data_IF_976916090669
#
_entry.id   IF_976916090669
#
_cell.length_a   1.000
_cell.length_b   1.000
_cell.length_c   1.000
_cell.angle_alpha   90.00
_cell.angle_beta   90.00
_cell.angle_gamma   90.00
#
_symmetry.space_group_name_H-M   'P 1'
#
loop_
_entity.id
_entity.type
_entity.pdbx_description
1 polymer ?
#
# COMPACT_ATOMS: atom_id res chain seq x y z
N UNK A 1 -6.53 -33.99 -20.74
CA UNK A 1 -5.79 -33.70 -19.43
C UNK A 1 -5.86 -31.75 -20.41
N UNK A 2 -5.71 -31.71 -21.94
CA UNK A 2 -5.85 -30.11 -22.25
C UNK A 2 -6.87 -29.66 -22.12
N UNK A 3 -8.16 -30.52 -22.22
CA UNK A 3 -9.42 -29.11 -22.23
C UNK A 3 -9.58 -28.34 -20.65
N UNK A 4 -9.00 -29.47 -19.53
CA UNK A 4 -9.19 -28.90 -18.11
C UNK A 4 -8.18 -27.83 -17.71
N UNK A 5 -6.58 -27.55 -18.46
CA UNK A 5 -5.97 -27.12 -18.36
C UNK A 5 -6.72 -25.40 -19.21
N UNK A 6 -7.19 -25.42 -20.11
CA UNK A 6 -7.65 -24.21 -20.70
C UNK A 6 -8.61 -23.82 -20.35
N UNK A 7 -9.38 -25.02 -19.71
CA UNK A 7 -10.48 -23.65 -18.49
C UNK A 7 -10.14 -23.20 -17.34
N UNK A 8 -8.83 -23.74 -16.53
CA UNK A 8 -7.92 -23.08 -15.31
C UNK A 8 -7.42 -21.63 -16.00
N UNK A 9 -7.06 -21.64 -17.09
CA UNK A 9 -6.37 -20.17 -17.78
C UNK A 9 -7.31 -19.45 -18.20
N UNK A 10 -8.64 -19.90 -18.44
CA UNK A 10 -9.64 -19.05 -18.82
C UNK A 10 -10.08 -18.59 -17.46
N UNK A 11 -10.52 -19.00 -16.32
CA UNK A 11 -10.95 -18.69 -15.13
C UNK A 11 -9.63 -18.27 -14.37
N UNK A 12 -8.56 -18.21 -14.80
CA UNK A 12 -7.46 -16.97 -14.04
C UNK A 12 -7.71 -16.22 -14.85
N UNK A 13 -8.00 -15.99 -16.40
CA UNK A 13 -7.74 -14.63 -16.71
C UNK A 13 -9.18 -14.36 -16.36
N UNK A 14 -10.08 -14.35 -16.09
CA UNK A 14 -11.43 -14.08 -15.86
C UNK A 14 -11.32 -13.11 -14.38
N UNK A 15 -10.50 -14.04 -13.47
CA UNK A 15 -10.04 -13.64 -11.78
C UNK A 15 -9.42 -12.58 -12.50
N UNK A 16 -8.03 -12.31 -12.83
CA UNK A 16 -7.61 -11.48 -12.97
C UNK A 16 -8.33 -10.38 -13.21
N UNK A 17 -9.10 -10.05 -13.88
CA UNK A 17 -9.91 -8.83 -14.39
C UNK A 17 -10.75 -8.26 -13.38
N UNK A 18 -11.34 -9.29 -12.87
CA UNK A 18 -11.86 -9.26 -11.97
C UNK A 18 -11.44 -8.65 -9.97
N UNK A 19 -10.08 -9.05 -10.12
CA UNK A 19 -9.76 -9.04 -8.68
C UNK A 19 -8.80 -7.16 -8.36
N UNK A 20 -9.59 -6.86 -7.09
CA UNK A 20 -8.84 -5.68 -6.83
C UNK A 20 -7.54 -5.89 -6.41
N UNK A 21 -7.58 -6.91 -5.71
CA UNK A 21 -5.81 -7.12 -5.24
C UNK A 21 -5.56 -8.63 -5.55
N UNK A 22 -4.09 -8.85 -5.76
CA UNK A 22 -3.78 -9.85 -5.81
C UNK A 22 -2.03 -10.50 -4.60
N UNK A 23 -2.01 -11.42 -4.04
CA UNK A 23 -0.42 -11.68 -3.23
C UNK A 23 0.18 -12.56 -3.80
N UNK A 24 1.07 -12.98 -3.83
CA UNK A 24 1.65 -14.15 -3.90
C UNK A 24 1.56 -15.24 -2.76
N UNK A 25 1.62 -16.64 -2.84
CA UNK A 25 1.19 -16.97 -1.56
C UNK A 25 2.88 -17.37 -1.06
N UNK A 26 4.11 -17.69 -2.09
CA UNK A 26 5.38 -17.43 -1.62
C UNK A 26 6.19 -15.93 -0.99
N UNK A 27 5.11 -15.16 -1.18
CA UNK A 27 6.04 -13.80 -0.22
C UNK A 27 5.04 -13.82 1.17
N UNK A 28 4.22 -14.75 1.06
CA UNK A 28 3.41 -14.71 2.96
C UNK A 28 4.93 -15.28 3.81
N UNK A 29 5.73 -15.74 3.26
CA UNK A 29 6.80 -16.67 4.24
C UNK A 29 7.74 -15.58 4.79
N UNK A 30 7.53 -14.13 3.97
CA UNK A 30 8.05 -13.08 4.59
C UNK A 30 8.11 -12.02 5.59
N UNK A 31 6.58 -12.03 5.68
CA UNK A 31 5.45 -11.23 6.57
C UNK A 31 5.64 -11.87 7.70
N UNK A 32 6.51 -12.47 8.19
CA UNK A 32 6.81 -13.16 10.00
C UNK A 32 5.84 -14.26 10.36
N UNK A 33 5.85 -15.09 11.28
CA UNK A 33 5.75 -16.42 11.10
C UNK A 33 4.22 -16.82 11.45
N UNK A 34 3.51 -15.63 11.55
CA UNK A 34 1.99 -15.49 12.37
C UNK A 34 1.49 -15.74 10.67
N UNK A 35 2.10 -15.20 10.07
CA UNK A 35 1.35 -15.31 8.58
C UNK A 35 2.07 -16.05 7.64
N UNK A 36 3.16 -16.85 7.83
CA UNK A 36 3.96 -17.77 7.48
C UNK A 36 3.39 -19.33 7.49
N UNK A 37 2.69 -19.26 8.96
CA UNK A 37 2.44 -20.22 8.83
C UNK A 37 0.57 -20.78 8.49
N UNK A 38 0.15 -20.00 7.45
CA UNK A 38 -0.30 -19.81 6.86
C UNK A 38 0.03 -20.66 5.43
N UNK A 39 1.25 -20.38 4.49
CA UNK A 39 1.37 -21.12 3.71
C UNK A 39 1.19 -22.66 3.65
N UNK A 40 1.81 -23.29 4.57
CA UNK A 40 1.18 -24.96 4.65
C UNK A 40 -0.09 -25.19 4.26
N UNK A 41 -1.16 -24.48 5.21
CA UNK A 41 -2.36 -24.60 5.07
C UNK A 41 -3.04 -24.27 4.10
N UNK A 42 -2.46 -23.09 2.95
CA UNK A 42 -2.56 -23.16 1.66
C UNK A 42 -2.47 -23.88 0.59
N UNK A 43 -1.49 -24.90 0.93
CA UNK A 43 -0.70 -25.42 -0.40
C UNK A 43 -1.53 -26.99 0.13
N UNK A 44 -2.12 -27.12 0.93
CA UNK A 44 -2.63 -28.50 1.55
C UNK A 44 -4.42 -28.76 1.26
N UNK A 45 -4.51 -27.71 0.60
CA UNK A 45 -6.74 -27.44 0.43
C UNK A 45 -6.86 -28.42 -0.57
N UNK A 46 -6.23 -29.79 -0.79
CA UNK A 46 -6.82 -30.64 -1.77
C UNK A 46 -5.48 -31.69 -1.36
N UNK A 47 -5.55 -33.03 -0.78
CA UNK A 47 -5.02 -33.99 -0.64
C UNK A 47 -5.86 -35.43 -1.80
N UNK A 48 -5.01 -35.74 -2.43
CA UNK A 48 -5.69 -36.92 -3.20
C UNK A 48 -4.98 -38.25 -2.62
N UNK A 49 -5.38 -38.86 -1.52
CA UNK A 49 -5.23 -40.21 -1.37
C UNK A 49 -5.52 -41.70 -2.23
N UNK A 50 -3.78 -42.14 -2.96
CA UNK A 50 -4.13 -43.44 -3.53
C UNK A 50 -4.58 -44.79 -2.70
N UNK A 51 -5.46 -45.85 -2.76
CA UNK A 51 -5.11 -46.83 -2.18
C UNK A 51 -4.89 -47.80 -2.41
N UNK A 52 -3.64 -48.55 -2.10
CA UNK A 52 -3.24 -49.58 -2.39
C UNK A 52 -4.19 -50.78 -2.56
N UNK A 53 -4.71 -50.73 -3.84
CA UNK A 53 -5.96 -51.72 -4.01
C UNK A 53 -5.35 -53.18 -4.22
N UNK A 54 -3.66 -53.44 -4.36
CA UNK A 54 -3.19 -54.55 -4.66
C UNK A 54 -4.31 -55.97 -3.68
N UNK A 55 -4.96 -57.12 -4.13
CA UNK A 55 -6.01 -57.88 -3.97
C UNK A 55 -7.62 -57.39 -3.65
N UNK A 56 -7.83 -56.08 -4.18
CA UNK A 56 -9.06 -55.88 -4.51
C UNK A 56 -9.55 -55.93 -6.06
N UNK A 57 -10.82 -56.67 -6.07
CA UNK A 57 -11.45 -56.74 -7.01
C UNK A 57 -13.04 -55.94 -7.10
N UNK A 58 -13.50 -56.34 -8.44
CA UNK A 58 -15.02 -55.69 -8.89
C UNK A 58 -15.46 -56.36 -9.62
N UNK A 59 -16.87 -56.69 -9.10
CA UNK A 59 -17.81 -57.36 -10.20
C UNK A 59 -17.82 -57.10 -11.37
N UNK A 60 -17.37 -57.63 -12.35
CA UNK A 60 -17.51 -57.17 -13.71
C UNK A 60 -18.28 -57.49 -14.79
N UNK A 61 -19.97 -58.15 -14.32
CA UNK A 61 -20.43 -59.27 -14.68
C UNK A 61 -22.11 -58.55 -14.13
N UNK A 62 -22.72 -57.59 -13.11
CA UNK A 62 -23.49 -57.27 -12.68
C UNK A 62 -24.34 -56.71 -13.88
N UNK A 63 -25.48 -57.26 -14.27
CA UNK A 63 -26.65 -56.37 -14.86
C UNK A 63 -27.27 -55.62 -13.93
N UNK A 64 -28.44 -54.42 -14.37
CA UNK A 64 -29.22 -53.89 -13.23
C UNK A 64 -30.26 -54.95 -12.52
N UNK A 65 -30.60 -54.58 -12.16
CA UNK A 65 -31.18 -55.61 -10.66
C UNK A 65 -30.45 -56.79 -10.58
N UNK A 66 -29.29 -57.09 -10.85
CA UNK A 66 -28.49 -58.31 -9.98
C UNK A 66 -28.05 -58.08 -8.90
N UNK A 67 -27.90 -58.56 -7.81
CA UNK A 67 -27.63 -58.15 -6.42
C UNK A 67 -26.29 -59.55 -6.09
N UNK A 68 -25.82 -59.25 -5.19
CA UNK A 68 -24.65 -60.51 -4.30
C UNK A 68 -25.58 -61.51 -4.01
N UNK A 69 -25.56 -62.73 -3.66
CA UNK A 69 -26.05 -63.19 -3.05
C UNK A 69 -25.41 -63.43 -1.65
N UNK A 70 -26.29 -63.44 -0.41
CA UNK A 70 -26.26 -63.05 0.93
C UNK A 70 -26.31 -64.41 1.77
N UNK A 71 -25.47 -65.06 1.83
CA UNK A 71 -25.06 -66.20 3.29
C UNK A 71 -26.13 -65.72 4.32
N UNK A 72 -26.98 -66.94 5.49
CA UNK A 72 -27.23 -66.90 5.89
C UNK A 72 -25.97 -66.05 7.17
N UNK A 73 -25.17 -66.21 7.12
CA UNK A 73 -24.21 -65.37 8.30
C UNK A 73 -23.45 -64.02 7.84
N UNK A 74 -24.26 -63.64 6.80
CA UNK A 74 -24.14 -62.50 6.36
C UNK A 74 -22.90 -61.80 5.19
N UNK A 75 -22.10 -63.51 5.05
CA UNK A 75 -21.25 -63.25 3.64
C UNK A 75 -21.97 -63.22 2.72
N UNK A 76 -20.94 -62.46 1.55
CA UNK A 76 -21.49 -62.61 0.18
C UNK A 76 -20.72 -63.62 -0.14
N UNK A 77 -21.72 -64.74 -1.09
CA UNK A 77 -21.19 -65.87 -2.21
C UNK A 77 -20.54 -64.99 -3.61
N UNK A 78 -19.19 -66.17 -4.31
CA UNK A 78 -19.27 -65.60 -5.38
C UNK A 78 -19.95 -65.47 -6.91
N UNK A 79 -21.51 -65.57 -6.25
CA UNK A 79 -22.40 -65.49 -7.42
C UNK A 79 -23.49 -64.18 -7.22
N UNK A 80 -24.05 -63.84 -8.08
CA UNK A 80 -25.04 -63.20 -8.29
C UNK A 80 -26.64 -63.74 -8.06
N UNK A 81 -27.53 -63.29 -7.48
CA UNK A 81 -29.05 -63.38 -7.61
C UNK A 81 -29.77 -62.29 -9.07
N UNK A 82 -29.80 -62.76 -10.01
CA UNK A 82 -30.42 -62.04 -11.05
C UNK A 82 -31.90 -61.72 -10.99
N UNK A 83 -32.24 -60.63 -11.67
CA UNK A 83 -33.43 -59.97 -11.46
C UNK A 83 -34.70 -60.93 -11.68
N UNK A 84 -34.65 -62.24 -12.57
CA UNK A 84 -35.57 -62.53 -12.71
C UNK A 84 -35.53 -63.98 -11.75
N UNK A 85 -35.09 -63.57 -10.61
CA UNK A 85 -34.38 -64.85 -9.22
C UNK A 85 -33.67 -65.91 -9.45
N UNK A 86 -33.05 -65.64 -10.90
CA UNK A 86 -31.77 -66.72 -11.01
C UNK A 86 -30.69 -66.36 -10.60
N UNK A 87 -29.14 -67.50 -11.01
CA UNK A 87 -28.12 -67.63 -10.63
C UNK A 87 -26.96 -67.90 -11.36
N UNK A 88 -26.19 -66.45 -11.02
CA UNK A 88 -24.95 -66.76 -12.22
C UNK A 88 -24.08 -66.67 -11.22
N UNK A 89 -22.65 -66.96 -12.13
CA UNK A 89 -21.37 -66.95 -11.00
C UNK A 89 -20.60 -65.42 -11.12
N UNK A 90 -20.05 -64.75 -10.11
CA UNK A 90 -19.57 -63.62 -10.31
C UNK A 90 -18.01 -63.74 -11.56
N UNK A 91 -17.77 -62.39 -12.19
CA UNK A 91 -16.69 -62.35 -12.82
C UNK A 91 -15.66 -61.09 -12.11
N UNK A 92 -15.04 -61.44 -11.60
CA UNK A 92 -13.59 -60.62 -10.79
C UNK A 92 -13.21 -60.37 -11.83
N UNK A 93 -12.77 -58.63 -11.53
CA UNK A 93 -12.22 -57.73 -12.27
C UNK A 93 -11.12 -57.04 -10.96
N UNK A 94 -9.77 -57.21 -11.37
CA UNK A 94 -8.74 -56.34 -10.32
C UNK A 94 -9.25 -54.83 -10.65
N UNK A 95 -9.80 -54.11 -9.24
CA UNK A 95 -10.13 -52.85 -8.92
C UNK A 95 -8.64 -51.94 -9.55
N UNK A 96 -9.07 -51.34 -10.52
CA UNK A 96 -7.84 -50.35 -10.63
C UNK A 96 -7.78 -49.53 -9.42
N UNK A 97 -6.54 -48.74 -9.29
CA UNK A 97 -6.16 -47.37 -8.42
C UNK A 97 -7.04 -46.70 -7.92
N UNK A 98 -7.96 -47.06 -6.52
CA UNK A 98 -9.52 -46.79 -5.84
C UNK A 98 -8.04 -44.96 -5.26
N UNK A 99 -9.05 -43.34 -6.12
CA UNK A 99 -8.23 -42.50 -5.50
C UNK A 99 -9.79 -41.97 -4.46
N UNK A 100 -9.28 -40.94 -3.22
CA UNK A 100 -10.24 -40.69 -2.52
C UNK A 100 -9.83 -38.86 -2.24
N UNK A 101 -10.37 -38.68 -2.45
CA UNK A 101 -10.03 -37.03 -2.56
C UNK A 101 -10.81 -36.68 -0.95
N UNK A 102 -9.60 -36.03 0.02
CA UNK A 102 -9.97 -36.02 1.46
C UNK A 102 -9.89 -34.49 1.33
N UNK A 103 -11.15 -33.42 1.71
CA UNK A 103 -10.96 -32.07 1.93
C UNK A 103 -10.71 -31.61 3.62
N UNK A 104 -9.51 -32.15 3.82
CA UNK A 104 -8.90 -31.57 4.54
C UNK A 104 -8.92 -30.16 4.76
N UNK A 105 -10.31 -29.25 5.32
CA UNK A 105 -10.42 -28.02 5.53
C UNK A 105 -9.26 -27.83 6.70
N UNK A 106 -8.06 -27.56 6.39
CA UNK A 106 -7.56 -26.90 7.37
C UNK A 106 -8.69 -25.57 7.43
N UNK A 107 -8.62 -25.21 8.85
CA UNK A 107 -9.67 -23.76 9.12
C UNK A 107 -8.60 -22.94 8.80
N UNK A 108 -8.82 -21.80 7.73
CA UNK A 108 -7.90 -20.97 7.24
C UNK A 108 -8.70 -19.53 8.10
N UNK A 109 -9.00 -19.09 9.43
CA UNK A 109 -9.13 -17.70 9.19
C UNK A 109 -8.89 -16.42 8.38
N UNK A 110 -10.12 -16.21 7.85
CA UNK A 110 -10.23 -15.13 6.80
C UNK A 110 -9.66 -13.64 7.88
N UNK A 111 -9.73 -13.85 8.81
CA UNK A 111 -9.17 -12.31 9.47
C UNK A 111 -7.85 -12.33 9.23
N UNK A 112 -7.03 -13.81 9.49
CA UNK A 112 -5.55 -13.57 9.12
C UNK A 112 -5.32 -13.69 8.15
N UNK A 113 -6.13 -13.61 6.57
CA UNK A 113 -5.95 -13.68 5.44
C UNK A 113 -5.96 -12.24 5.04
N UNK A 114 -6.73 -11.86 5.52
CA UNK A 114 -7.08 -9.82 4.95
C UNK A 114 -6.07 -8.95 5.45
N UNK A 115 -5.44 -9.85 6.96
CA UNK A 115 -4.27 -9.23 7.34
C UNK A 115 -2.65 -9.13 6.71
N UNK A 116 -2.64 -10.81 6.10
CA UNK A 116 -1.63 -10.80 5.50
C UNK A 116 -1.29 -10.25 4.16
N UNK A 117 -2.75 -9.98 3.47
CA UNK A 117 -2.37 -9.25 2.44
C UNK A 117 -2.45 -7.85 2.81
N UNK A 118 -2.70 -7.27 3.99
CA UNK A 118 -2.62 -5.74 4.67
C UNK A 118 -1.18 -5.55 4.65
N UNK A 119 -0.58 -6.26 5.30
CA UNK A 119 0.49 -6.10 5.67
C UNK A 119 1.60 -6.22 4.45
N UNK A 120 1.19 -7.40 3.30
CA UNK A 120 2.00 -7.15 2.33
C UNK A 120 1.73 -5.98 1.29
N UNK A 121 0.85 -5.08 1.41
CA UNK A 121 0.24 -3.87 1.24
C UNK A 121 1.76 -3.04 1.34
N UNK A 122 1.21 -3.52 2.70
CA UNK A 122 1.84 -2.22 3.31
C UNK A 122 3.77 -2.46 2.92
N UNK A 123 4.58 -3.43 3.29
CA UNK A 123 5.78 -3.96 3.19
C UNK A 123 5.94 -3.52 1.80
N UNK A 124 5.62 -3.47 0.55
CA UNK A 124 5.85 -3.32 -0.55
C UNK A 124 6.50 -1.78 -1.22
N UNK A 125 5.34 -0.85 -0.14
CA UNK A 125 5.92 0.55 -0.53
C UNK A 125 7.24 1.05 0.95
N UNK A 126 6.83 -0.48 2.17
CA UNK A 126 7.66 0.44 3.45
C UNK A 126 9.06 0.99 3.10
N UNK A 127 9.92 0.08 2.06
CA UNK A 127 11.37 0.80 1.77
C UNK A 127 11.58 2.25 1.01
N UNK A 128 10.14 2.75 0.15
CA UNK A 128 9.94 3.75 -0.64
C UNK A 128 9.48 5.31 0.52
N UNK A 129 8.80 4.84 1.56
CA UNK A 129 8.59 5.33 2.89
C UNK A 129 9.57 5.71 3.94
N UNK A 130 10.68 4.42 3.62
CA UNK A 130 11.94 5.18 4.27
C UNK A 130 13.02 5.98 3.97
N UNK A 131 13.28 5.56 2.43
CA UNK A 131 13.69 6.29 1.81
C UNK A 131 13.08 7.82 1.31
N UNK A 132 11.73 8.11 1.45
CA UNK A 132 11.25 9.17 1.17
C UNK A 132 12.00 10.08 2.22
N UNK A 133 11.67 9.44 3.61
CA UNK A 133 11.83 10.10 4.73
C UNK A 133 13.36 10.58 5.30
N UNK A 134 14.36 9.57 4.72
CA UNK A 134 15.67 10.17 4.35
C UNK A 134 16.18 11.23 3.81
N UNK A 135 15.36 10.95 2.73
CA UNK A 135 15.24 12.25 1.75
C UNK A 135 15.20 13.89 2.11
N UNK A 136 13.93 13.06 2.80
CA UNK A 136 12.84 14.32 3.53
C UNK A 136 14.02 15.09 4.74
N UNK A 137 14.57 14.25 5.54
CA UNK A 137 15.51 14.60 6.89
C UNK A 137 16.72 15.38 6.26
N UNK A 138 17.40 14.98 5.29
CA UNK A 138 18.86 15.52 4.30
C UNK A 138 18.58 16.61 3.96
N UNK A 139 17.69 17.40 3.99
CA UNK A 139 17.20 18.70 4.05
C UNK A 139 17.33 19.72 4.78
N UNK A 140 17.45 19.00 5.89
CA UNK A 140 17.18 19.84 7.25
C UNK A 140 18.65 20.74 7.83
N UNK A 141 17.98 21.36 8.54
CA UNK A 141 19.43 22.18 9.45
C UNK A 141 19.53 21.05 10.50
N UNK A 142 21.16 20.79 10.90
CA UNK A 142 21.32 19.61 12.13
C UNK A 142 20.60 20.35 13.91
N UNK A 143 20.44 21.47 13.62
CA UNK A 143 20.49 22.18 14.98
C UNK A 143 18.90 21.96 15.43
N UNK A 144 17.93 21.40 14.91
CA UNK A 144 16.68 21.54 15.54
C UNK A 144 15.91 20.63 15.13
N UNK A 145 16.95 19.37 14.88
CA UNK A 145 16.17 17.79 13.96
C UNK A 145 16.00 17.08 15.44
N UNK A 146 16.89 16.82 16.18
CA UNK A 146 16.95 15.69 16.99
C UNK A 146 15.46 15.01 17.82
N UNK A 147 14.52 15.79 17.72
CA UNK A 147 13.03 15.60 18.30
C UNK A 147 12.40 14.72 17.50
N UNK A 148 12.23 15.61 16.00
CA UNK A 148 11.29 15.17 14.79
C UNK A 148 12.56 13.85 14.36
N UNK A 149 14.02 13.74 14.54
CA UNK A 149 14.11 12.60 13.74
C UNK A 149 14.03 11.44 14.65
N UNK A 150 14.01 11.74 15.96
CA UNK A 150 13.86 10.50 16.98
C UNK A 150 12.64 9.98 16.89
N UNK A 151 11.39 10.92 16.26
CA UNK A 151 10.25 10.58 16.39
C UNK A 151 9.97 9.73 14.87
N UNK A 152 10.70 10.16 13.89
CA UNK A 152 10.83 9.20 12.70
C UNK A 152 11.60 8.14 12.21
N UNK A 153 12.63 7.92 13.38
CA UNK A 153 13.56 6.71 13.69
C UNK A 153 12.44 5.23 13.82
N UNK A 154 11.72 5.94 14.95
CA UNK A 154 10.99 5.30 16.37
C UNK A 154 9.81 4.79 15.08
N UNK A 155 9.22 6.14 14.34
CA UNK A 155 7.90 5.37 13.52
C UNK A 155 8.38 4.23 12.37
N UNK A 156 9.75 4.23 11.86
CA UNK A 156 9.83 3.45 11.09
C UNK A 156 10.47 2.18 12.08
N UNK A 157 11.11 2.08 12.78
CA UNK A 157 11.21 0.78 13.60
C UNK A 157 9.64 0.08 13.99
N UNK A 158 8.96 1.06 14.45
CA UNK A 158 7.73 0.40 14.68
C UNK A 158 7.01 -0.35 13.29
N UNK A 159 6.75 0.86 12.28
CA UNK A 159 6.72 -0.16 11.33
C UNK A 159 7.35 -1.15 10.65
N UNK A 160 8.42 -1.26 10.39
CA UNK A 160 9.34 -2.55 10.41
C UNK A 160 9.42 -4.03 10.78
N UNK A 161 8.99 -3.59 12.46
CA UNK A 161 8.46 -4.80 13.51
C UNK A 161 7.19 -5.32 13.31
N UNK A 162 6.16 -4.39 12.75
CA UNK A 162 4.80 -4.45 12.91
C UNK A 162 4.49 -6.26 12.21
N UNK A 163 4.78 -6.29 11.03
CA UNK A 163 5.15 -7.47 10.60
C UNK A 163 5.37 -8.51 11.24
N UNK A 164 5.70 -8.72 12.43
CA UNK A 164 6.34 -9.94 13.03
C UNK A 164 5.42 -9.98 14.33
N UNK A 165 4.77 -8.96 14.33
CA UNK A 165 4.69 -7.85 16.00
C UNK A 165 2.83 -8.12 16.18
N UNK A 166 2.63 -8.21 14.68
CA UNK A 166 0.79 -7.58 14.72
C UNK A 166 0.20 -8.22 15.50
N UNK A 167 0.32 -9.53 16.15
CA UNK A 167 -0.39 -10.10 17.07
C UNK A 167 -0.30 -9.99 18.61
N UNK A 168 1.34 -9.44 18.40
CA UNK A 168 1.44 -9.07 20.01
C UNK A 168 0.78 -8.38 20.40
N UNK A 169 -0.01 -8.63 21.33
CA UNK A 169 -1.01 -7.56 22.56
C UNK A 169 -0.36 -6.35 23.03
N UNK A 170 1.00 -6.82 23.66
CA UNK A 170 2.01 -5.83 24.47
C UNK A 170 2.34 -5.10 23.50
N UNK A 171 3.03 -5.49 22.43
CA UNK A 171 3.96 -5.05 20.92
C UNK A 171 3.07 -3.61 20.53
N UNK A 172 1.66 -4.17 20.22
CA UNK A 172 0.48 -3.73 19.65
C UNK A 172 0.05 -2.61 20.55
N UNK A 173 -0.48 -2.52 21.74
CA UNK A 173 -0.42 -1.42 22.79
C UNK A 173 0.44 -0.60 23.31
N UNK A 174 1.79 -0.79 23.55
CA UNK A 174 2.62 -0.09 23.91
C UNK A 174 2.86 1.14 22.63
N UNK A 175 2.85 0.26 21.23
CA UNK A 175 3.39 1.47 19.95
C UNK A 175 2.41 1.98 19.86
N UNK A 176 1.22 1.56 20.09
CA UNK A 176 -0.38 2.43 19.58
C UNK A 176 -0.15 3.75 20.35
N UNK A 177 0.17 4.09 21.67
CA UNK A 177 0.49 5.43 22.18
C UNK A 177 1.47 5.65 22.33
N UNK A 178 2.32 5.26 21.73
CA UNK A 178 3.65 5.72 21.33
C UNK A 178 3.84 6.32 20.39
N UNK A 179 2.88 5.67 18.95
CA UNK A 179 2.18 6.55 18.03
C UNK A 179 1.17 7.44 17.93
N UNK A 180 0.55 7.39 18.49
CA UNK A 180 -0.41 8.86 19.35
C UNK A 180 0.19 9.94 19.46
N UNK A 181 1.70 9.54 20.64
CA UNK A 181 1.98 10.89 21.02
C UNK A 181 2.83 11.27 19.87
N UNK A 182 3.85 10.72 18.84
CA UNK A 182 4.53 10.75 17.81
C UNK A 182 3.04 11.90 17.07
N UNK A 183 1.78 11.10 16.52
CA UNK A 183 1.25 12.15 15.62
C UNK A 183 0.47 13.33 16.51
N UNK A 184 0.39 13.56 17.90
CA UNK A 184 0.11 14.59 18.81
C UNK A 184 1.12 15.73 18.43
N UNK A 185 2.87 15.26 18.46
CA UNK A 185 3.87 16.16 18.39
C UNK A 185 3.84 16.66 17.09
N UNK A 186 3.78 15.04 16.04
CA UNK A 186 4.01 16.04 14.70
C UNK A 186 2.62 17.28 14.18
N UNK A 187 1.40 16.85 14.67
CA UNK A 187 0.34 18.04 14.09
C UNK A 187 0.56 19.66 15.29
N UNK A 188 1.34 19.10 16.15
CA UNK A 188 1.69 20.64 16.92
C UNK A 188 2.64 21.41 16.10
N UNK A 189 3.64 20.47 15.44
CA UNK A 189 4.63 21.41 14.54
C UNK A 189 4.23 21.77 13.05
N UNK A 190 3.41 21.05 12.81
CA UNK A 190 2.73 21.40 11.64
C UNK A 190 1.74 22.69 11.76
N UNK A 191 1.49 22.64 12.81
CA UNK A 191 0.08 23.84 13.13
C UNK A 191 0.99 25.28 13.25
N UNK A 192 2.52 24.85 14.16
CA UNK A 192 3.31 26.23 14.17
C UNK A 192 3.77 26.75 13.15
N UNK A 193 4.38 25.38 12.13
CA UNK A 193 4.85 26.18 10.58
C UNK A 193 3.91 26.70 9.83
N UNK A 194 2.67 26.32 9.61
CA UNK A 194 1.38 27.01 9.04
C UNK A 194 1.56 28.04 9.82
N UNK A 195 1.48 28.78 10.61
CA UNK A 195 1.58 30.04 11.29
C UNK A 195 2.47 30.78 11.15
N UNK A 196 3.30 30.40 11.41
CA UNK A 196 4.95 30.98 11.15
C UNK A 196 5.05 31.41 9.51
N UNK A 197 4.34 30.54 8.65
CA UNK A 197 4.75 30.47 7.33
C UNK A 197 3.30 31.99 6.82
N UNK A 198 1.98 31.67 7.24
CA UNK A 198 1.18 32.65 6.86
C UNK A 198 1.42 34.22 7.93
N UNK A 199 2.10 34.07 8.83
CA UNK A 199 2.54 35.11 9.28
C UNK A 199 3.68 35.86 8.04
N UNK A 200 4.39 35.59 7.29
CA UNK A 200 5.27 35.80 6.54
C UNK A 200 4.29 36.41 5.47
N UNK A 201 3.41 35.47 4.70
CA UNK A 201 2.72 36.46 3.09
C UNK A 201 1.98 37.36 3.62
N UNK A 202 1.43 37.60 5.41
CA UNK A 202 0.61 38.60 5.70
C UNK A 202 1.21 40.25 6.15
N UNK A 203 2.76 40.07 5.91
CA UNK A 203 3.35 41.44 5.66
C UNK A 203 2.99 42.13 7.25
N UNK A 204 3.28 40.85 8.10
CA UNK A 204 3.73 41.51 9.62
C UNK A 204 5.21 41.92 10.04
N UNK A 205 5.97 41.67 9.12
CA UNK A 205 7.57 41.92 9.23
C UNK A 205 7.44 42.81 8.01
N UNK A 206 7.95 44.66 8.72
CA UNK A 206 8.41 45.64 7.87
C UNK A 206 9.57 45.60 6.95
N UNK A 207 9.01 45.82 5.52
CA UNK A 207 10.12 45.37 4.50
C UNK A 207 10.38 46.60 3.94
N UNK A 208 12.07 46.17 3.99
CA UNK A 208 13.19 47.50 3.34
C UNK A 208 14.15 46.61 2.31
N UNK A 209 14.15 46.90 1.23
CA UNK A 209 15.38 47.06 0.03
C UNK A 209 15.90 45.37 -0.60
N UNK A 210 16.70 45.35 -1.76
CA UNK A 210 16.47 44.45 -2.77
C UNK A 210 16.84 43.21 -2.14
N UNK A 211 18.23 43.00 -1.11
CA UNK A 211 18.21 41.70 -0.60
C UNK A 211 16.95 40.96 0.19
N UNK A 212 15.72 41.11 -0.05
CA UNK A 212 14.89 40.46 0.05
C UNK A 212 13.94 39.28 0.09
N UNK A 213 14.30 39.09 -1.59
CA UNK A 213 13.86 38.27 -2.27
C UNK A 213 14.45 36.84 -1.85
N UNK A 214 15.74 36.69 -1.67
CA UNK A 214 16.69 35.88 -1.46
C UNK A 214 16.68 35.10 0.46
N UNK A 215 16.50 36.01 0.51
CA UNK A 215 16.26 35.66 2.44
C UNK A 215 15.02 35.60 2.39
N UNK A 216 13.91 36.14 2.09
CA UNK A 216 12.45 35.69 2.40
C UNK A 216 12.10 33.91 1.51
N UNK A 217 13.15 33.68 0.33
CA UNK A 217 12.67 32.39 -0.32
C UNK A 217 13.32 31.65 0.65
N UNK A 218 14.96 31.89 1.32
CA UNK A 218 15.19 30.86 2.41
C UNK A 218 14.60 30.95 3.81
N UNK A 219 13.62 31.91 4.05
CA UNK A 219 12.97 31.72 5.38
C UNK A 219 11.61 31.04 5.12
N UNK A 220 11.65 30.94 3.75
CA UNK A 220 10.30 29.99 3.12
C UNK A 220 10.65 28.83 3.46
N UNK A 221 12.02 28.60 2.79
CA UNK A 221 12.15 27.02 2.11
C UNK A 221 12.00 26.67 3.56
N UNK A 222 13.43 27.42 4.72
CA UNK A 222 13.35 26.25 5.85
C UNK A 222 12.11 26.16 6.89
N UNK A 223 11.34 26.98 6.64
CA UNK A 223 9.68 26.53 7.24
C UNK A 223 9.16 25.49 6.37
N UNK A 224 8.95 25.24 5.47
CA UNK A 224 8.20 24.61 4.44
C UNK A 224 8.84 23.16 4.50
N UNK A 225 9.98 23.39 4.38
CA UNK A 225 11.31 21.84 4.88
C UNK A 225 10.63 21.54 5.86
N UNK A 226 10.55 22.18 7.53
CA UNK A 226 9.96 21.40 8.38
C UNK A 226 8.42 21.31 8.52
N UNK A 227 7.53 22.11 7.78
CA UNK A 227 6.48 21.89 7.90
C UNK A 227 5.71 20.64 7.15
N UNK A 228 6.51 20.42 5.73
CA UNK A 228 6.87 19.36 4.90
C UNK A 228 7.35 17.45 6.29
N UNK A 229 8.47 17.80 6.33
CA UNK A 229 8.78 16.87 7.73
C UNK A 229 7.58 16.46 8.72
N UNK A 230 7.04 17.80 9.25
CA UNK A 230 5.78 17.44 10.12
C UNK A 230 4.28 16.79 9.49
N UNK A 231 4.26 16.85 8.60
CA UNK A 231 3.05 16.64 8.00
C UNK A 231 3.50 14.97 7.29
N UNK A 232 4.56 14.75 6.69
CA UNK A 232 4.89 13.30 6.54
C UNK A 232 5.19 12.21 7.74
N UNK A 233 5.23 13.10 8.68
CA UNK A 233 5.47 12.52 10.07
C UNK A 233 3.96 11.92 10.34
N UNK A 234 3.61 12.96 10.88
CA UNK A 234 2.27 12.81 10.73
C UNK A 234 0.85 12.23 9.94
N UNK A 235 1.38 11.63 8.79
CA UNK A 235 0.56 10.93 8.07
C UNK A 235 1.14 9.65 8.41
N UNK A 236 2.01 9.23 8.30
CA UNK A 236 2.83 7.74 8.82
C UNK A 236 2.66 7.41 9.92
N UNK A 237 2.46 8.51 11.31
CA UNK A 237 1.66 7.63 12.47
C UNK A 237 0.05 7.95 12.39
N UNK A 238 -0.22 8.18 11.59
CA UNK A 238 -1.62 8.37 11.43
C UNK A 238 -2.36 6.52 10.19
N UNK A 239 -1.28 6.23 9.43
CA UNK A 239 -1.29 5.11 8.94
C UNK A 239 -1.51 3.86 9.95
N UNK A 240 -0.13 4.26 11.31
CA UNK A 240 0.29 3.06 12.13
C UNK A 240 -0.89 3.09 13.67
N UNK A 241 -1.46 3.91 13.59
CA UNK A 241 -1.88 4.11 14.04
C UNK A 241 -3.74 3.47 14.03
N UNK A 242 -4.10 3.34 12.90
CA UNK A 242 -4.71 2.56 12.03
C UNK A 242 -4.53 1.25 12.25
N UNK A 243 -3.29 0.80 11.88
CA UNK A 243 -2.63 -0.72 11.97
C UNK A 243 -2.45 -1.41 13.44
N UNK A 244 -1.95 -0.16 14.32
CA UNK A 244 -1.86 -1.07 15.84
C UNK A 244 -3.23 -1.33 16.38
N UNK A 245 -3.87 -0.02 15.75
CA UNK A 245 -5.96 -0.15 17.21
C UNK A 245 -6.41 -1.14 16.43
N UNK A 246 -6.10 -1.42 15.06
CA UNK A 246 -7.07 -2.65 14.47
C UNK A 246 -8.72 -2.26 14.24
N UNK A 247 -8.97 -1.34 14.04
CA UNK A 247 -10.39 -0.30 13.86
C UNK A 247 -9.83 -0.56 12.92
N UNK A 248 -10.51 -0.97 11.60
CA UNK A 248 -10.35 -1.02 9.86
C UNK A 248 -12.03 -0.85 9.82
N UNK A 249 -12.78 -0.03 10.41
CA UNK A 249 -14.41 0.20 10.08
C UNK A 249 -13.89 1.54 9.09
N UNK A 250 -14.57 1.39 7.79
CA UNK A 250 -14.23 2.27 6.88
C UNK A 250 -14.11 3.56 6.92
N UNK A 251 -15.81 4.49 7.61
CA UNK A 251 -15.89 5.78 8.36
C UNK A 251 -14.17 5.92 9.07
N UNK A 252 -14.12 5.30 10.20
CA UNK A 252 -12.62 5.66 10.36
C UNK A 252 -11.35 5.62 9.96
N UNK A 253 -11.06 4.97 8.71
CA UNK A 253 -10.13 4.74 7.80
C UNK A 253 -10.15 5.80 7.00
N UNK A 254 -11.63 6.00 6.42
CA UNK A 254 -11.44 7.16 5.53
C UNK A 254 -11.45 8.80 5.90
N UNK A 255 -12.20 8.55 7.80
CA UNK A 255 -11.98 10.02 8.54
C UNK A 255 -10.77 10.65 8.12
N UNK A 256 -9.45 9.40 8.83
CA UNK A 256 -8.12 9.41 8.76
C UNK A 256 -7.27 10.14 7.39
N UNK A 257 -7.61 8.80 6.41
CA UNK A 257 -7.43 9.67 4.84
C UNK A 257 -7.51 10.59 4.61
N UNK A 258 -8.87 11.23 4.97
CA UNK A 258 -9.25 12.35 4.60
C UNK A 258 -8.58 13.43 5.71
N UNK A 259 -8.45 13.41 6.68
CA UNK A 259 -7.55 14.22 7.46
C UNK A 259 -6.06 14.49 7.05
N UNK A 260 -5.47 13.59 6.26
CA UNK A 260 -4.19 13.42 5.32
C UNK A 260 -4.34 14.56 4.06
N UNK A 261 -5.36 14.45 3.50
CA UNK A 261 -5.81 14.84 2.59
C UNK A 261 -6.23 15.87 2.21
N UNK A 262 -6.60 16.54 2.85
CA UNK A 262 -7.23 18.10 3.82
C UNK A 262 -5.56 18.56 4.28
N UNK A 263 -4.75 18.28 4.87
CA UNK A 263 -3.86 18.60 5.34
C UNK A 263 -2.57 19.01 4.50
N UNK A 264 -2.65 17.84 3.18
CA UNK A 264 -2.08 17.98 2.01
C UNK A 264 -2.20 18.97 1.00
N UNK A 265 -3.74 19.38 1.08
CA UNK A 265 -4.06 20.62 0.05
C UNK A 265 -3.83 21.58 1.06
N UNK A 266 -4.07 21.44 2.18
CA UNK A 266 -3.68 23.01 2.74
C UNK A 266 -2.48 23.62 2.76
N UNK A 267 -1.20 22.03 2.93
CA UNK A 267 -0.09 22.66 2.54
C UNK A 267 0.36 23.65 1.39
N UNK A 268 0.19 22.63 0.04
CA UNK A 268 0.11 22.93 -1.12
C UNK A 268 -0.84 24.43 -1.73
N UNK A 269 -1.62 24.87 -1.60
CA UNK A 269 -2.34 26.11 -1.00
C UNK A 269 -1.46 27.20 -0.52
N UNK A 270 -0.67 27.29 0.61
CA UNK A 270 -0.59 27.73 1.01
C UNK A 270 1.39 28.00 0.51
N UNK A 271 1.52 26.96 0.21
CA UNK A 271 3.04 26.86 -0.87
C UNK A 271 2.66 27.45 -2.00
N UNK A 272 1.20 27.74 -2.93
CA UNK A 272 0.73 28.90 -4.06
C UNK A 272 0.88 30.17 -3.70
N UNK A 273 -0.04 29.92 -2.65
CA UNK A 273 0.38 31.81 -1.98
C UNK A 273 1.73 32.18 -2.09
N UNK A 274 2.59 31.77 -1.13
CA UNK A 274 4.03 32.08 -0.93
C UNK A 274 4.76 31.91 -2.29
N UNK A 275 4.18 31.42 -3.29
CA UNK A 275 5.09 31.77 -4.58
C UNK A 275 4.34 32.88 -4.94
N UNK A 276 2.92 33.02 -5.00
CA UNK A 276 2.78 34.70 -5.59
C UNK A 276 3.54 35.60 -4.91
N UNK A 277 3.67 35.16 -3.29
CA UNK A 277 3.97 36.31 -2.87
C UNK A 277 5.76 36.99 -3.08
N UNK A 278 6.04 36.08 -3.14
CA UNK A 278 7.64 35.61 -3.77
C UNK A 278 7.63 36.08 -5.78
N UNK A 279 6.64 35.85 -6.24
CA UNK A 279 7.13 36.54 -7.36
C UNK A 279 7.06 37.98 -7.77
N UNK A 280 5.80 38.69 -6.55
CA UNK A 280 5.60 39.87 -6.15
C UNK A 280 6.89 40.45 -5.77
N UNK A 281 7.11 39.97 -4.89
CA UNK A 281 8.49 40.75 -4.03
C UNK A 281 9.22 40.54 -5.36
N UNK A 282 9.62 40.01 -6.57
CA UNK A 282 10.68 39.90 -7.22
C UNK A 282 10.36 41.19 -8.54
N UNK A 283 8.78 41.07 -8.77
CA UNK A 283 8.39 42.50 -10.06
C UNK A 283 8.76 43.45 -9.09
N UNK A 284 8.71 43.80 -8.29
CA UNK A 284 8.72 45.32 -7.32
C UNK A 284 10.27 45.66 -7.39
N UNK A 285 11.12 44.67 -6.83
CA UNK A 285 12.68 44.76 -6.84
C UNK A 285 13.14 44.97 -8.37
N UNK A 286 12.68 44.43 -9.70
CA UNK A 286 12.96 44.85 -11.08
C UNK A 286 12.34 46.29 -11.20
N UNK A 287 11.45 46.44 -10.93
CA UNK A 287 10.89 48.35 -11.18
C UNK A 287 12.17 49.43 -10.29
N UNK A 288 12.36 48.78 -9.35
CA UNK A 288 13.28 49.62 -8.97
C UNK A 288 15.12 49.60 -9.30
N UNK A 289 15.33 48.76 -10.14
CA UNK A 289 16.75 48.60 -10.65
C UNK A 289 16.79 48.98 -11.74
N UNK A 290 15.10 49.11 -12.76
CA UNK A 290 14.93 49.35 -13.96
C UNK A 290 15.15 51.06 -14.51
N UNK A 291 15.31 51.63 -13.04
CA UNK A 291 14.75 53.52 -13.56
C UNK A 291 16.29 54.35 -12.84
N UNK A 292 17.43 53.45 -13.08
CA UNK A 292 19.19 53.89 -12.89
C UNK A 292 20.32 53.77 -13.74
N UNK A 293 19.91 52.62 -14.99
CA UNK A 293 20.84 52.36 -15.56
C UNK A 293 20.35 51.50 -17.03
N UNK A 294 20.43 52.61 -18.27
CA UNK A 294 20.95 52.13 -19.75
C UNK A 294 20.84 50.52 -20.35
N UNK A 295 19.69 50.67 -20.96
CA UNK A 295 18.97 50.31 -21.86
C UNK A 295 19.48 48.54 -22.35
N UNK A 296 18.23 48.10 -22.90
CA UNK A 296 18.21 46.65 -23.90
C UNK A 296 19.08 45.02 -23.10
N UNK A 297 18.30 44.84 -22.78
CA UNK A 297 17.58 42.67 -23.27
C UNK A 297 17.40 42.16 -21.98
N UNK A 298 15.65 42.05 -21.68
CA UNK A 298 14.85 41.45 -21.13
C UNK A 298 14.31 40.90 -20.91
N UNK A 299 14.40 39.72 -22.00
CA UNK A 299 13.25 38.56 -21.99
C UNK A 299 13.85 36.82 -21.69
N UNK A 300 14.03 36.66 -20.19
CA UNK A 300 13.93 35.55 -20.18
C UNK A 300 13.99 35.36 -18.55
N UNK A 301 12.98 35.74 -18.38
CA UNK A 301 12.91 34.66 -16.50
C UNK A 301 11.12 34.21 -16.01
N UNK A 302 11.58 33.24 -16.41
CA UNK A 302 10.05 32.12 -16.68
C UNK A 302 9.46 32.50 -15.03
N UNK A 303 8.85 32.45 -14.95
CA UNK A 303 7.29 32.91 -14.32
C UNK A 303 7.00 31.79 -13.42
N UNK A 304 6.95 32.64 -11.99
CA UNK A 304 7.39 31.52 -10.82
C UNK A 304 6.03 30.58 -10.69
N UNK A 305 5.06 30.93 -11.29
CA UNK A 305 3.37 30.33 -11.41
C UNK A 305 3.60 28.92 -12.11
N UNK A 306 4.51 28.69 -12.87
CA UNK A 306 4.86 27.54 -13.82
C UNK A 306 5.09 26.27 -12.59
N UNK A 307 5.89 26.55 -11.53
CA UNK A 307 6.13 25.79 -10.28
C UNK A 307 4.86 24.83 -9.97
N UNK A 308 3.77 25.30 -9.81
CA UNK A 308 2.25 24.78 -9.09
C UNK A 308 1.81 23.90 -9.98
N UNK A 309 1.76 22.66 -9.03
CA UNK A 309 1.15 21.30 -10.11
C UNK A 309 0.10 21.61 -10.31
N UNK A 310 -0.55 21.66 -11.72
CA UNK A 310 -2.26 21.52 -11.75
C UNK A 310 -2.50 20.12 -11.27
N UNK A 311 -3.73 20.08 -10.68
CA UNK A 311 -4.20 19.12 -10.30
C UNK A 311 -4.29 17.99 -11.12
N UNK A 312 -3.70 16.87 -11.62
CA UNK A 312 -4.06 15.89 -12.46
C UNK A 312 -4.02 14.46 -11.96
N UNK A 313 -4.39 13.26 -11.65
CA UNK A 313 -4.30 12.21 -10.95
C UNK A 313 -3.09 11.57 -11.69
N UNK A 314 -1.92 11.43 -11.84
CA UNK A 314 -1.12 11.14 -12.85
C UNK A 314 0.03 10.83 -11.75
N UNK A 315 1.66 9.96 -12.57
CA UNK A 315 3.15 9.64 -12.26
C UNK A 315 3.04 10.57 -12.14
N UNK A 316 4.10 11.49 -11.39
CA UNK A 316 4.90 12.93 -10.88
C UNK A 316 6.07 12.56 -11.47
N UNK A 317 6.52 11.07 -12.53
CA UNK A 317 7.73 10.98 -13.13
C UNK A 317 8.36 11.91 -14.43
N UNK A 318 7.30 12.39 -15.26
CA UNK A 318 7.89 13.05 -16.27
C UNK A 318 7.87 14.28 -16.41
N UNK A 319 7.91 14.90 -15.21
CA UNK A 319 8.48 16.61 -14.50
C UNK A 319 9.86 16.41 -14.10
N UNK A 320 10.45 15.45 -13.61
CA UNK A 320 11.69 15.27 -13.46
C UNK A 320 12.72 15.06 -14.13
N UNK A 321 12.37 14.56 -15.33
CA UNK A 321 13.70 14.10 -16.50
C UNK A 321 13.98 15.49 -17.26
N UNK A 322 13.31 16.33 -17.79
CA UNK A 322 12.98 17.08 -18.82
C UNK A 322 13.91 18.39 -18.39
N UNK A 323 14.07 18.96 -16.85
CA UNK A 323 15.06 19.70 -16.55
C UNK A 323 16.22 19.28 -16.04
N UNK A 324 16.91 18.01 -16.18
CA UNK A 324 18.13 17.64 -16.03
C UNK A 324 19.15 18.14 -16.84
N UNK A 325 18.82 18.89 -18.29
CA UNK A 325 19.68 19.23 -19.13
C UNK A 325 20.02 20.37 -19.15
N UNK A 326 20.47 21.14 -19.06
CA UNK A 326 21.15 22.67 -19.08
C UNK A 326 21.49 23.22 -17.97
N UNK A 327 23.10 23.76 -18.00
CA UNK A 327 23.76 24.75 -16.77
C UNK A 327 25.13 25.25 -17.49
N UNK A 328 25.21 26.61 -17.31
CA UNK A 328 26.34 26.93 -17.32
C UNK A 328 26.78 28.17 -16.34
N UNK A 329 27.80 28.07 -15.49
CA UNK A 329 27.69 28.78 -14.20
C UNK A 329 28.38 29.82 -14.17
N UNK A 330 27.78 30.84 -13.21
CA UNK A 330 27.96 32.01 -12.39
C UNK A 330 27.03 32.26 -11.22
N UNK A 331 27.01 33.45 -10.40
CA UNK A 331 26.27 34.13 -9.32
C UNK A 331 24.74 33.56 -9.74
N UNK A 332 23.88 33.89 -10.88
CA UNK A 332 23.00 33.41 -11.02
C UNK A 332 22.42 31.81 -10.27
N UNK A 333 23.27 31.32 -10.60
CA UNK A 333 22.99 29.51 -10.38
C UNK A 333 22.70 29.02 -8.76
N UNK A 334 23.19 29.97 -7.76
CA UNK A 334 22.98 29.83 -6.39
C UNK A 334 21.22 30.34 -6.45
N UNK A 335 20.81 31.43 -7.10
CA UNK A 335 19.27 31.87 -6.99
C UNK A 335 18.23 30.63 -7.94
N UNK A 336 19.00 30.27 -8.72
CA UNK A 336 18.49 29.10 -9.47
C UNK A 336 18.01 27.89 -8.25
N UNK A 337 19.19 27.69 -8.08
CA UNK A 337 19.37 26.25 -6.65
C UNK A 337 18.19 26.60 -5.77
N UNK A 338 18.17 27.82 -5.16
CA UNK A 338 17.37 27.99 -4.19
C UNK A 338 15.64 27.80 -4.89
N UNK A 339 15.43 28.41 -5.58
CA UNK A 339 14.13 27.87 -6.18
C UNK A 339 13.72 26.96 -6.60
N UNK A 340 14.56 25.81 -7.17
CA UNK A 340 14.76 24.53 -7.69
C UNK A 340 14.14 23.69 -6.14
N UNK A 341 14.81 23.75 -5.28
CA UNK A 341 14.90 23.26 -3.96
C UNK A 341 13.78 23.60 -3.26
N UNK A 342 12.89 25.01 -3.80
CA UNK A 342 11.52 25.47 -3.30
C UNK A 342 10.65 24.71 -3.63
N UNK A 343 10.73 24.53 -5.34
CA UNK A 343 9.71 23.88 -6.44
C UNK A 343 9.83 22.26 -5.93
N UNK A 344 10.91 21.84 -5.25
CA UNK A 344 10.81 20.26 -5.08
C UNK A 344 9.91 20.02 -3.72
N UNK A 345 10.08 21.05 -2.80
CA UNK A 345 9.27 20.66 -1.69
C UNK A 345 7.70 21.06 -1.88
N UNK A 346 7.34 21.62 -3.07
CA UNK A 346 6.00 21.54 -3.15
C UNK A 346 5.24 20.95 -3.15
N UNK A 347 5.26 19.23 -3.12
CA UNK A 347 4.83 17.83 -2.97
C UNK A 347 4.74 17.66 -1.78
N UNK A 348 4.59 17.67 -0.42
CA UNK A 348 4.68 16.88 0.84
C UNK A 348 5.03 15.72 0.62
N UNK A 349 4.44 14.91 -0.48
CA UNK A 349 4.90 13.30 -0.56
C UNK A 349 3.76 12.18 0.03
N UNK A 350 2.56 13.06 0.41
CA UNK A 350 1.93 12.27 1.50
C UNK A 350 1.12 11.03 0.85
N UNK A 351 0.64 11.17 -0.64
CA UNK A 351 0.04 10.16 -1.04
C UNK A 351 0.07 8.66 -0.96
N UNK A 352 1.46 8.43 -0.67
CA UNK A 352 1.64 6.63 -0.30
C UNK A 352 0.56 6.59 1.04
N UNK A 353 0.84 7.32 1.80
CA UNK A 353 -0.23 6.69 3.23
C UNK A 353 -1.70 6.82 2.66
N UNK A 354 -2.24 7.84 1.82
CA UNK A 354 -3.58 7.91 1.60
C UNK A 354 -3.84 6.30 1.12
N UNK A 355 -2.54 6.43 -0.22
CA UNK A 355 -3.15 5.04 -1.13
C UNK A 355 -3.08 3.85 0.03
N UNK A 356 -1.77 3.61 0.91
CA UNK A 356 -2.15 2.27 1.60
C UNK A 356 -3.51 2.50 2.95
N UNK A 357 -3.86 3.23 2.80
CA UNK A 357 -5.36 3.70 3.76
C UNK A 357 -6.86 3.33 2.83
N UNK A 358 -6.36 3.67 1.47
CA UNK A 358 -7.20 2.74 0.53
C UNK A 358 -7.23 1.66 0.40
N UNK A 359 -6.19 1.09 0.21
CA UNK A 359 -5.96 -0.69 0.40
C UNK A 359 -6.65 -0.76 1.13
N UNK A 360 -6.12 -0.36 3.00
CA UNK A 360 -6.67 -1.00 3.97
C UNK A 360 -8.76 -0.91 3.92
N UNK A 361 -8.94 0.00 3.29
CA UNK A 361 -10.72 0.11 3.16
C UNK A 361 -10.81 -0.86 2.16
N UNK A 362 -10.05 -1.35 1.21
CA UNK A 362 -10.55 -2.42 0.06
C UNK A 362 -10.79 -3.77 0.52
N UNK A 363 -9.62 -4.09 1.05
CA UNK A 363 -9.31 -5.27 2.05
C UNK A 363 -10.37 -5.45 3.26
N UNK A 364 -10.37 -4.64 3.72
CA UNK A 364 -11.47 -4.79 4.81
C UNK A 364 -13.19 -4.84 4.75
N UNK A 365 -13.14 -3.68 3.94
CA UNK A 365 -14.74 -3.24 3.43
C UNK A 365 -15.69 -3.88 2.42
N UNK A 366 -14.79 -3.87 1.16
CA UNK A 366 -14.94 -3.96 0.16
C UNK A 366 -14.38 -5.65 -0.07
N UNK A 367 -14.42 -6.18 0.35
CA UNK A 367 -13.74 -7.70 -0.09
C UNK A 367 -14.85 -8.64 0.22
N UNK A 368 -15.41 -9.31 -0.85
CA UNK A 368 -16.68 -9.86 -0.59
C UNK A 368 -16.30 -11.74 -0.78
N UNK A 369 -15.43 -11.98 -1.38
CA UNK A 369 -14.81 -12.99 -1.39
C UNK A 369 -13.34 -13.10 -1.71
N UNK A 370 -12.89 -14.53 -1.62
CA UNK A 370 -11.26 -14.79 -1.34
C UNK A 370 -10.90 -15.88 -1.62
N UNK A 371 -10.77 -15.68 -3.24
CA UNK A 371 -9.73 -17.03 -3.38
C UNK A 371 -8.60 -17.40 -3.77
N UNK A 372 -8.61 -18.44 -3.72
CA UNK A 372 -6.93 -19.16 -4.19
C UNK A 372 -6.80 -20.03 -5.19
N UNK A 373 -5.67 -20.21 -5.66
CA UNK A 373 -4.68 -21.36 -6.30
C UNK A 373 -3.80 -21.62 -5.88
N UNK A 374 -2.99 -22.37 -6.79
CA UNK A 374 -1.35 -22.95 -5.87
C UNK A 374 -0.61 -21.53 -6.03
N UNK A 375 -0.54 -20.44 -6.46
CA UNK A 375 0.41 -19.44 -6.76
C UNK A 375 0.25 -18.24 -6.11
N UNK A 376 -1.13 -17.98 -5.48
CA UNK A 376 -2.06 -16.70 -5.61
C UNK A 376 -3.11 -16.29 -4.49
N UNK A 377 -3.21 -15.66 -3.97
CA UNK A 377 -4.20 -15.10 -3.01
C UNK A 377 -5.21 -13.97 -3.47
N UNK A 378 -6.25 -14.38 -3.82
CA UNK A 378 -7.17 -13.19 -4.77
C UNK A 378 -8.64 -12.57 -3.84
N UNK A 379 -8.19 -10.87 -3.62
CA UNK A 379 -9.33 -10.12 -3.02
C UNK A 379 -10.21 -10.05 -4.45
N UNK A 380 -11.82 -9.97 -4.04
CA UNK A 380 -12.86 -9.31 -5.20
C UNK A 380 -13.68 -8.93 -4.65
N UNK A 381 -14.41 -7.67 -5.23
CA UNK A 381 -14.83 -6.78 -4.74
C UNK A 381 -16.41 -6.92 -5.44
N UNK A 382 -17.53 -6.08 -4.92
CA UNK A 382 -18.71 -5.84 -4.77
C UNK A 382 -18.96 -5.57 -6.71
N UNK A 383 -19.23 -6.25 -7.46
CA UNK A 383 -19.20 -5.79 -9.09
C UNK A 383 -19.62 -6.85 -9.58
N UNK A 384 -18.95 -8.17 -9.56
CA UNK A 384 -18.60 -9.18 -10.26
C UNK A 384 -19.46 -10.89 -10.01
N UNK A 385 -20.66 -10.51 -9.24
CA UNK A 385 -21.82 -11.15 -9.38
C UNK A 385 -22.84 -11.04 -10.49
N UNK A 386 -22.24 -11.41 -11.55
CA UNK A 386 -23.42 -11.28 -13.01
C UNK A 386 -22.74 -12.54 -13.38
#
# INVERSE_FOLDING_TARGET
MELTGDLLADARADLTKATTMSVPIAQLATLGASVASLVPALNTVTQTYSFNTSGLYRVANQAVGDSLKIAQNGNFWGALKTADGGSKFVQLQSAGPLTATSQAVVSINPATMMMAVALFSIEQQLGEIMEMQKQILSFLEIEKESEIEADVETLSSIASKYKLNWDNKHFVTSNHKMVLDIQRTARKNMLSYEKKIRDVVKGKKLIVANTQVKSALQDLLKKFKYYRLSLYTFSMASLMEVMLSGNFKEEYVSGIRDEIRQRSEAYRDLFGKCSVYLEKLSGSSMEKNLLTGIGTASKTVGSLIGIIPGIKQGPVDEFLVDQGSRMKKSAHTMETQSIKEFAEISNPKTGVFVDRLEDIIQIYNHTEQIFLDCENIYLLSDGFSK
#
